data_IF_335410435609
#
_entry.id   IF_335410435609
#
_cell.length_a   1.000
_cell.length_b   1.000
_cell.length_c   1.000
_cell.angle_alpha   90.00
_cell.angle_beta   90.00
_cell.angle_gamma   90.00
#
_symmetry.space_group_name_H-M   'P 1'
#
loop_
_entity.id
_entity.type
_entity.pdbx_description
1 polymer ?
#
# COMPACT_ATOMS: atom_id res chain seq x y z
N UNK A 1 -20.33 22.58 10.54
CA UNK A 1 -19.86 21.50 11.27
C UNK A 1 -19.64 22.72 12.43
N UNK A 2 -19.56 22.93 14.08
CA UNK A 2 -19.05 23.77 14.74
C UNK A 2 -18.15 22.97 14.90
N UNK A 3 -16.61 23.87 15.92
CA UNK A 3 -15.39 23.79 16.51
C UNK A 3 -15.48 22.78 17.20
N UNK A 4 -16.58 22.38 18.50
CA UNK A 4 -16.29 21.34 19.34
C UNK A 4 -16.67 20.26 18.50
N UNK A 5 -17.97 19.87 17.61
CA UNK A 5 -18.19 19.03 16.75
C UNK A 5 -16.87 18.68 16.00
N UNK A 6 -15.83 18.97 15.27
CA UNK A 6 -14.84 18.93 14.29
C UNK A 6 -13.55 18.01 15.43
N UNK A 7 -13.63 18.31 16.74
CA UNK A 7 -12.84 18.17 18.04
C UNK A 7 -13.31 16.92 18.09
N UNK A 8 -14.52 16.44 17.93
CA UNK A 8 -15.26 15.11 18.90
C UNK A 8 -15.27 14.33 17.46
N UNK A 9 -15.27 15.06 16.01
CA UNK A 9 -15.20 13.80 14.31
C UNK A 9 -13.67 13.52 14.88
N UNK A 10 -12.64 14.56 14.97
CA UNK A 10 -11.03 13.30 15.02
C UNK A 10 -10.69 12.89 15.77
N UNK A 11 -11.57 12.76 17.23
CA UNK A 11 -10.90 11.38 18.19
C UNK A 11 -11.81 10.64 17.76
N UNK A 12 -13.18 10.38 17.42
CA UNK A 12 -14.20 9.24 17.11
C UNK A 12 -13.34 8.79 16.24
N UNK A 13 -13.25 9.30 14.98
CA UNK A 13 -12.66 9.11 13.64
C UNK A 13 -11.27 7.85 13.88
N UNK A 14 -10.09 8.61 14.77
CA UNK A 14 -9.27 7.91 15.17
C UNK A 14 -9.12 7.05 15.97
N UNK A 15 -10.10 6.63 16.74
CA UNK A 15 -10.89 5.54 17.43
C UNK A 15 -11.78 4.35 16.60
N UNK A 16 -11.88 4.79 15.83
CA UNK A 16 -12.57 4.13 14.62
C UNK A 16 -11.19 3.18 13.80
N UNK A 17 -10.29 3.69 13.40
CA UNK A 17 -9.00 3.01 12.56
C UNK A 17 -8.04 2.12 14.17
N UNK A 18 -8.37 2.38 15.74
CA UNK A 18 -8.09 1.62 16.22
C UNK A 18 -8.32 0.68 16.68
N UNK A 19 -9.31 0.36 15.68
CA UNK A 19 -10.57 -0.78 16.13
C UNK A 19 -11.30 -0.71 17.57
N UNK A 20 -11.76 0.66 17.40
CA UNK A 20 -12.75 1.04 18.60
C UNK A 20 -12.21 1.19 20.42
N UNK A 21 -10.79 1.32 20.38
CA UNK A 21 -10.10 1.13 22.00
C UNK A 21 -8.96 1.23 21.64
N UNK A 22 -8.78 2.70 22.39
CA UNK A 22 -6.92 2.90 22.67
C UNK A 22 -7.16 4.19 23.88
N UNK A 23 -5.68 4.08 24.16
CA UNK A 23 -5.29 5.43 25.30
C UNK A 23 -5.44 6.82 24.94
N UNK A 24 -5.70 7.69 25.08
CA UNK A 24 -5.35 8.85 25.27
C UNK A 24 -4.28 9.37 24.27
N UNK A 25 -3.06 8.54 25.01
CA UNK A 25 -1.72 9.13 23.74
C UNK A 25 -1.87 8.30 22.88
N UNK A 26 -2.51 7.39 22.04
CA UNK A 26 -2.02 6.43 21.32
C UNK A 26 -3.52 7.10 19.69
N UNK A 27 -4.54 7.57 20.92
CA UNK A 27 -5.50 8.52 19.92
C UNK A 27 -5.18 9.99 19.23
N UNK A 28 -4.58 10.50 20.36
CA UNK A 28 -3.90 12.03 19.82
C UNK A 28 -2.56 11.80 18.93
N UNK A 29 -1.61 10.89 19.19
CA UNK A 29 0.06 10.80 17.65
C UNK A 29 -1.11 10.12 17.02
N UNK A 30 -2.17 9.47 16.59
CA UNK A 30 -2.72 9.30 15.27
C UNK A 30 -3.19 10.23 14.82
N UNK A 31 -4.06 11.07 15.39
CA UNK A 31 -4.34 12.58 14.90
C UNK A 31 -3.51 13.18 14.12
N UNK A 32 -2.51 13.47 15.72
CA UNK A 32 -1.10 14.12 15.07
C UNK A 32 -0.05 13.80 13.58
N UNK A 33 0.04 12.25 13.48
CA UNK A 33 1.05 11.41 12.63
C UNK A 33 -0.23 11.57 11.31
N UNK A 34 -1.09 11.17 10.99
CA UNK A 34 -1.66 11.58 10.21
C UNK A 34 -2.32 13.20 9.52
N UNK A 35 -1.98 14.21 10.34
CA UNK A 35 -1.46 15.57 9.88
C UNK A 35 -3.28 16.15 9.86
N UNK A 36 -4.35 15.44 10.13
CA UNK A 36 -5.78 15.47 10.53
C UNK A 36 -6.09 17.12 11.36
N UNK A 37 -5.41 17.54 12.15
CA UNK A 37 -5.55 18.85 12.78
C UNK A 37 -5.51 19.84 12.14
N UNK A 38 -6.03 20.98 11.93
CA UNK A 38 -5.75 22.78 11.32
C UNK A 38 -5.04 23.10 12.74
N UNK A 39 -3.74 23.31 13.15
CA UNK A 39 -3.17 24.08 14.58
C UNK A 39 -3.48 25.44 14.02
N UNK A 40 -4.01 26.37 14.76
CA UNK A 40 -3.30 27.89 15.51
C UNK A 40 -2.44 27.79 16.48
N UNK A 41 -1.92 29.00 15.94
CA UNK A 41 -0.85 29.66 17.16
C UNK A 41 -0.68 28.53 18.77
N UNK A 42 -1.82 29.03 19.38
CA UNK A 42 -2.20 28.86 20.72
C UNK A 42 -2.46 27.41 20.76
N UNK A 43 -2.49 26.29 20.20
CA UNK A 43 -2.77 24.81 20.56
C UNK A 43 -1.14 24.52 20.45
N UNK A 44 -0.11 25.15 19.54
CA UNK A 44 1.19 24.94 20.15
C UNK A 44 2.28 24.96 21.04
N UNK A 45 0.87 25.83 21.79
CA UNK A 45 1.33 26.31 23.13
C UNK A 45 2.07 25.08 24.22
N UNK A 46 2.67 24.97 24.96
CA UNK A 46 3.08 24.25 26.22
C UNK A 46 2.34 24.33 27.50
N UNK A 47 1.72 24.20 27.75
CA UNK A 47 0.72 24.46 29.34
C UNK A 47 1.75 24.23 30.25
N UNK A 48 2.18 25.40 31.29
CA UNK A 48 3.11 25.19 32.66
C UNK A 48 2.60 24.24 33.37
N UNK A 49 1.20 24.11 33.94
CA UNK A 49 0.41 23.30 34.89
C UNK A 49 0.77 21.83 34.30
N UNK A 50 0.94 21.09 33.21
CA UNK A 50 0.72 19.93 32.76
C UNK A 50 1.53 19.28 31.62
N UNK A 51 3.21 20.08 31.32
CA UNK A 51 4.09 19.99 30.41
C UNK A 51 3.18 19.21 29.25
N UNK A 52 1.59 19.82 28.42
CA UNK A 52 1.48 19.30 27.14
C UNK A 52 0.64 20.24 26.84
N UNK A 53 0.99 20.10 25.53
CA UNK A 53 0.56 21.34 24.46
C UNK A 53 -0.76 21.06 24.55
N UNK A 54 -1.51 22.71 24.00
CA UNK A 54 -2.65 23.16 24.74
C UNK A 54 -3.79 22.14 23.75
N UNK A 55 -3.99 21.88 22.67
CA UNK A 55 -5.07 21.19 21.71
C UNK A 55 -5.15 19.79 22.16
N UNK A 56 -3.87 19.11 22.85
CA UNK A 56 -3.63 18.07 23.57
C UNK A 56 -4.73 17.69 24.94
N UNK A 57 -4.61 18.69 25.43
CA UNK A 57 -5.68 18.78 26.68
C UNK A 57 -6.91 19.48 25.92
N UNK A 58 -7.43 20.08 25.64
CA UNK A 58 -8.45 20.49 24.95
C UNK A 58 -9.20 19.43 24.11
N UNK A 59 -8.48 18.24 23.52
CA UNK A 59 -9.27 16.79 23.18
C UNK A 59 -9.45 15.94 24.20
N UNK A 60 -8.55 16.47 25.27
CA UNK A 60 -9.19 15.33 26.71
C UNK A 60 -10.52 15.89 27.51
N UNK A 61 -10.11 17.45 27.43
CA UNK A 61 -11.65 17.86 27.68
C UNK A 61 -12.92 17.29 26.99
N UNK A 62 -12.77 17.43 25.50
CA UNK A 62 -13.61 17.29 24.87
C UNK A 62 -14.31 15.73 24.92
N UNK A 63 -13.12 14.80 25.38
CA UNK A 63 -12.72 13.22 25.88
C UNK A 63 -14.17 13.19 26.84
N UNK A 64 -14.21 14.19 27.98
CA UNK A 64 -14.75 14.17 28.76
C UNK A 64 -16.87 14.37 28.40
N UNK A 65 -17.14 15.07 27.93
CA UNK A 65 -18.05 15.39 27.07
C UNK A 65 -18.48 14.03 26.07
N UNK A 66 -17.81 13.58 25.21
CA UNK A 66 -17.91 12.35 24.97
C UNK A 66 -18.32 11.15 26.02
N UNK A 67 -17.92 11.54 26.81
CA UNK A 67 -18.42 10.14 28.02
C UNK A 67 -18.99 10.34 28.46
N UNK A 68 -19.77 11.70 28.87
CA UNK A 68 -20.92 12.04 29.68
C UNK A 68 -22.50 12.10 28.56
N UNK A 69 -22.23 12.16 27.01
CA UNK A 69 -23.09 11.78 26.54
C UNK A 69 -23.07 10.52 26.17
N UNK A 70 -22.36 9.17 26.62
CA UNK A 70 -23.03 8.11 26.21
C UNK A 70 -21.95 7.64 25.29
N UNK A 71 -21.23 7.98 24.68
CA UNK A 71 -20.30 8.25 22.83
C UNK A 71 -19.19 7.54 23.48
N UNK A 72 -18.43 7.70 24.31
CA UNK A 72 -17.24 7.12 24.89
C UNK A 72 -17.88 6.53 26.38
N UNK A 73 -17.30 5.47 26.53
CA UNK A 73 -17.39 4.38 27.78
C UNK A 73 -17.09 5.03 29.01
N UNK A 74 -17.78 5.08 30.23
CA UNK A 74 -17.18 5.28 31.50
C UNK A 74 -16.09 4.05 32.20
N UNK A 75 -16.40 3.20 31.70
CA UNK A 75 -15.86 1.76 32.34
C UNK A 75 -14.29 2.03 32.78
N UNK A 76 -13.14 3.01 31.71
CA UNK A 76 -12.19 2.58 31.89
C UNK A 76 -11.71 4.36 31.59
N UNK A 77 -11.14 4.92 32.48
CA UNK A 77 -10.07 5.99 32.54
C UNK A 77 -8.85 6.24 32.24
N UNK A 78 -8.37 5.02 31.72
CA UNK A 78 -7.46 4.82 30.49
C UNK A 78 -7.09 4.70 29.17
N UNK A 79 -8.38 3.64 28.99
CA UNK A 79 -8.60 3.05 27.39
C UNK A 79 -9.95 4.05 27.16
N UNK A 80 -9.46 4.97 26.15
CA UNK A 80 -10.88 5.38 25.38
C UNK A 80 -11.46 4.33 24.48
N UNK A 81 -12.91 4.32 24.43
CA UNK A 81 -13.69 2.85 24.59
C UNK A 81 -14.79 3.17 23.46
N UNK A 82 -15.23 3.09 22.04
CA UNK A 82 -16.30 3.79 21.59
C UNK A 82 -17.49 2.59 21.76
N UNK A 83 -18.52 3.70 22.32
CA UNK A 83 -19.97 2.66 22.87
C UNK A 83 -20.65 2.32 20.82
N UNK A 84 -21.66 1.00 20.75
CA UNK A 84 -22.01 1.62 19.72
C UNK A 84 -23.40 2.88 19.09
N UNK A 85 -23.50 3.69 20.17
CA UNK A 85 -24.06 4.59 20.27
C UNK A 85 -23.03 5.72 19.61
N UNK A 86 -21.16 5.48 20.22
CA UNK A 86 -20.61 6.76 19.60
C UNK A 86 -20.27 6.28 18.32
N UNK A 87 -20.67 4.84 17.23
CA UNK A 87 -20.31 4.75 16.36
C UNK A 87 -21.31 5.65 15.25
N UNK A 88 -22.54 5.36 15.93
CA UNK A 88 -23.64 5.77 15.00
C UNK A 88 -23.65 7.51 14.70
N UNK A 89 -23.08 7.95 16.20
CA UNK A 89 -22.97 9.51 16.24
C UNK A 89 -21.62 10.00 15.16
N UNK A 90 -20.55 9.32 15.18
CA UNK A 90 -19.06 9.13 14.46
C UNK A 90 -20.05 9.36 12.49
N UNK A 91 -20.53 8.14 12.31
CA UNK A 91 -21.32 7.65 11.03
C UNK A 91 -22.14 9.74 10.96
N UNK A 92 -22.63 10.16 11.89
CA UNK A 92 -23.79 11.34 11.55
C UNK A 92 -22.56 12.70 11.66
N UNK A 93 -21.88 12.55 12.34
CA UNK A 93 -20.93 13.61 11.82
C UNK A 93 -19.83 13.34 11.08
N UNK A 94 -19.69 12.26 10.14
CA UNK A 94 -18.93 11.74 8.81
C UNK A 94 -19.67 12.56 7.90
N UNK A 95 -20.87 12.26 7.74
CA UNK A 95 -22.01 13.13 6.67
C UNK A 95 -22.14 14.26 6.80
N UNK A 96 -21.79 15.18 7.79
CA UNK A 96 -21.95 16.07 8.22
C UNK A 96 -20.42 17.13 7.49
N UNK A 97 -19.37 16.24 8.41
CA UNK A 97 -17.92 16.90 7.51
C UNK A 97 -17.87 16.59 6.09
N UNK A 98 -18.33 15.64 5.68
CA UNK A 98 -18.18 15.30 4.31
C UNK A 98 -19.22 16.85 3.26
N UNK A 99 -20.57 16.97 3.68
CA UNK A 99 -21.17 18.13 3.36
C UNK A 99 -20.82 19.64 3.57
N UNK A 100 -20.12 19.53 5.04
CA UNK A 100 -19.58 21.33 5.44
C UNK A 100 -18.61 21.62 4.34
N UNK A 101 -19.38 22.79 4.18
CA UNK A 101 -17.73 23.88 3.96
C UNK A 101 -17.18 24.50 5.03
N UNK A 102 -17.38 24.67 5.87
CA UNK A 102 -16.87 24.88 6.88
C UNK A 102 -15.97 24.44 7.78
N UNK A 103 -14.92 23.50 7.88
CA UNK A 103 -13.84 22.65 8.74
C UNK A 103 -12.61 23.27 8.67
N UNK A 104 -12.76 24.60 9.73
CA UNK A 104 -11.50 25.26 10.17
C UNK A 104 -10.53 24.88 11.42
N UNK A 105 -11.04 23.79 11.78
CA UNK A 105 -10.08 22.49 12.78
C UNK A 105 -9.86 21.04 11.88
N UNK A 106 -10.54 20.82 11.02
CA UNK A 106 -10.20 20.16 9.97
C UNK A 106 -9.15 19.56 9.11
N UNK A 107 -8.33 18.89 9.12
CA UNK A 107 -7.52 19.12 7.58
C UNK A 107 -8.44 17.97 6.50
N UNK A 108 -9.03 18.64 5.60
CA UNK A 108 -10.17 18.35 4.97
C UNK A 108 -9.09 17.35 3.51
N UNK A 109 -7.92 17.67 3.14
CA UNK A 109 -7.51 16.41 2.70
C UNK A 109 -6.72 15.70 3.19
N UNK A 110 -5.99 15.93 4.67
CA UNK A 110 -5.47 14.64 5.54
C UNK A 110 -6.63 13.44 5.73
N UNK A 111 -7.90 14.23 6.42
CA UNK A 111 -8.78 13.75 6.48
C UNK A 111 -9.52 12.27 5.19
N UNK A 112 -9.99 13.42 4.48
CA UNK A 112 -10.57 12.90 3.25
C UNK A 112 -9.70 12.28 2.25
N UNK A 113 -9.02 13.02 2.24
CA UNK A 113 -7.55 12.64 0.74
C UNK A 113 -7.39 11.30 0.44
N UNK A 114 -7.41 10.19 1.42
CA UNK A 114 -7.31 9.05 1.52
C UNK A 114 -8.78 8.17 1.46
N UNK A 115 -9.91 9.12 1.32
CA UNK A 115 -10.96 8.73 1.33
C UNK A 115 -11.29 9.18 -0.26
N UNK A 116 -10.64 8.12 -0.77
CA UNK A 116 -11.84 7.06 -1.79
C UNK A 116 -13.44 6.92 -1.49
N UNK A 117 -13.74 7.83 -2.01
CA UNK A 117 -15.53 8.04 -1.43
C UNK A 117 -15.78 6.43 -1.90
N UNK A 118 -16.07 5.15 -1.38
CA UNK A 118 -16.85 3.95 -2.09
C UNK A 118 -17.74 4.39 -3.17
N UNK A 119 -17.87 5.45 -3.02
CA UNK A 119 -19.50 6.06 -3.84
C UNK A 119 -18.29 7.16 -4.90
N UNK A 120 -16.94 7.83 -4.51
CA UNK A 120 -16.61 8.48 -5.94
C UNK A 120 -14.99 7.74 -5.76
N UNK A 121 -14.99 6.47 -6.10
CA UNK A 121 -13.72 6.12 -6.45
C UNK A 121 -14.24 6.48 -8.05
N UNK A 122 -13.03 6.97 -8.79
CA UNK A 122 -13.13 7.41 -9.68
C UNK A 122 -13.88 7.06 -10.93
N UNK A 123 -15.71 7.71 -11.03
CA UNK A 123 -16.50 7.32 -11.64
C UNK A 123 -16.04 7.68 -13.47
N UNK A 124 -15.27 8.56 -13.36
CA UNK A 124 -15.12 8.44 -15.22
C UNK A 124 -14.04 7.37 -15.84
N UNK A 125 -13.20 6.59 -14.42
CA UNK A 125 -12.72 5.56 -15.12
C UNK A 125 -13.41 4.41 -15.10
N UNK A 126 -14.18 4.29 -14.00
CA UNK A 126 -14.44 3.04 -13.77
C UNK A 126 -16.06 2.59 -14.30
N UNK A 127 -16.70 3.91 -14.66
CA UNK A 127 -18.17 4.22 -15.40
C UNK A 127 -17.82 3.69 -16.84
N UNK A 128 -16.27 4.36 -17.17
CA UNK A 128 -16.00 4.27 -18.89
C UNK A 128 -15.77 2.44 -18.81
N UNK A 129 -15.33 1.71 -17.59
CA UNK A 129 -15.20 0.64 -18.12
C UNK A 129 -16.18 -0.82 -18.17
N UNK A 130 -17.15 -0.24 -17.39
CA UNK A 130 -18.64 -1.17 -17.14
C UNK A 130 -19.55 -1.27 -18.18
N UNK A 131 -19.27 -0.08 -19.45
CA UNK A 131 -20.29 -0.53 -20.79
C UNK A 131 -19.22 -0.30 -22.13
N UNK A 132 -17.95 -0.61 -22.03
CA UNK A 132 -17.27 -0.63 -23.09
C UNK A 132 -17.77 -1.66 -24.14
N UNK A 133 -17.89 -1.45 -25.45
CA UNK A 133 -17.96 -2.24 -26.46
C UNK A 133 -16.45 -2.20 -26.58
N UNK A 134 -15.80 -3.76 -26.68
CA UNK A 134 -14.68 -3.99 -27.42
C UNK A 134 -14.31 -3.00 -28.75
N UNK A 135 -13.28 -2.12 -28.22
CA UNK A 135 -12.80 -1.17 -29.12
C UNK A 135 -11.52 -1.96 -29.88
N UNK A 136 -11.48 -2.61 -31.04
CA UNK A 136 -10.37 -3.39 -31.87
C UNK A 136 -9.70 -2.11 -32.42
N UNK A 137 -8.40 -2.11 -31.98
CA UNK A 137 -7.43 -1.16 -32.86
C UNK A 137 -6.58 -2.06 -33.38
N UNK A 138 -6.34 -2.22 -34.68
CA UNK A 138 -5.01 -2.28 -35.31
C UNK A 138 -3.76 -1.82 -35.51
N UNK A 139 -3.14 -2.43 -34.29
CA UNK A 139 -1.52 -2.16 -34.05
C UNK A 139 -0.25 -3.09 -35.22
N UNK A 140 0.31 -1.76 -36.16
CA UNK A 140 1.13 -2.71 -36.88
C UNK A 140 2.67 -3.14 -35.49
N UNK A 141 2.52 -3.63 -34.70
CA UNK A 141 3.51 -4.25 -34.12
C UNK A 141 5.38 -4.34 -34.93
N UNK A 142 6.61 -4.00 -35.16
CA UNK A 142 7.49 -4.84 -34.98
C UNK A 142 7.66 -5.50 -33.90
N UNK A 143 7.86 -6.91 -34.46
CA UNK A 143 8.07 -7.79 -33.06
C UNK A 143 9.43 -8.18 -33.75
N UNK A 144 10.71 -8.23 -32.57
CA UNK A 144 11.56 -9.41 -33.13
C UNK A 144 11.71 -10.56 -32.41
N UNK A 145 11.98 -11.23 -33.18
CA UNK A 145 11.44 -12.67 -33.51
C UNK A 145 12.09 -13.57 -32.18
N UNK A 146 11.52 -14.10 -30.81
CA UNK A 146 11.96 -15.09 -29.78
C UNK A 146 12.27 -16.47 -30.13
N UNK A 147 13.87 -16.90 -30.01
CA UNK A 147 13.47 -18.48 -30.77
C UNK A 147 13.14 -19.06 -29.31
N UNK A 148 11.88 -19.59 -29.57
CA UNK A 148 11.28 -20.35 -28.85
C UNK A 148 12.29 -21.95 -28.19
N UNK A 149 13.01 -22.32 -29.04
CA UNK A 149 14.11 -23.68 -29.35
C UNK A 149 14.93 -23.60 -28.15
N UNK A 150 15.32 -22.50 -27.64
CA UNK A 150 16.46 -22.07 -26.93
C UNK A 150 15.10 -22.24 -25.19
N UNK A 151 14.71 -21.73 -25.56
CA UNK A 151 14.08 -21.60 -24.09
C UNK A 151 13.26 -22.78 -23.55
N UNK A 152 12.55 -23.43 -25.02
CA UNK A 152 12.39 -24.70 -24.19
C UNK A 152 13.48 -25.74 -23.97
N UNK A 153 14.78 -25.38 -24.50
CA UNK A 153 16.10 -26.28 -23.95
C UNK A 153 16.11 -25.69 -22.70
N UNK A 154 16.18 -24.33 -22.04
CA UNK A 154 16.63 -24.14 -20.97
C UNK A 154 15.52 -24.73 -19.46
N UNK A 155 14.11 -24.70 -19.93
CA UNK A 155 13.30 -25.36 -19.83
C UNK A 155 13.51 -25.98 -18.80
N UNK A 156 14.05 -27.12 -19.85
CA UNK A 156 13.80 -29.05 -19.55
C UNK A 156 15.38 -29.04 -19.04
N UNK A 157 16.59 -27.74 -18.87
CA UNK A 157 17.41 -28.34 -18.18
C UNK A 157 17.20 -27.86 -16.85
N UNK A 158 16.79 -26.36 -16.70
CA UNK A 158 16.54 -26.25 -15.67
C UNK A 158 15.28 -27.01 -14.51
N UNK A 159 14.89 -28.30 -15.18
CA UNK A 159 13.43 -28.95 -14.96
C UNK A 159 12.24 -27.59 -14.45
N UNK A 160 11.88 -26.46 -15.27
CA UNK A 160 11.09 -25.38 -14.93
C UNK A 160 11.31 -24.83 -13.66
N UNK A 161 12.81 -24.72 -12.31
CA UNK A 161 12.63 -24.74 -11.40
C UNK A 161 13.55 -22.84 -11.60
N UNK A 162 13.25 -22.07 -10.44
CA UNK A 162 13.74 -20.95 -10.57
C UNK A 162 14.99 -20.87 -10.59
N UNK A 163 16.15 -20.11 -11.22
CA UNK A 163 17.46 -20.12 -11.61
C UNK A 163 18.39 -18.85 -10.08
N UNK A 164 17.11 -18.43 -9.34
CA UNK A 164 17.88 -17.80 -7.91
C UNK A 164 17.87 -18.49 -7.15
N UNK A 165 19.19 -19.26 -6.89
CA UNK A 165 20.12 -19.91 -5.98
C UNK A 165 18.76 -20.20 -4.58
N UNK A 166 18.70 -18.90 -3.91
CA UNK A 166 17.89 -19.21 -2.79
C UNK A 166 16.00 -19.51 -3.07
N UNK A 167 15.66 -19.70 -4.10
CA UNK A 167 14.20 -19.54 -4.52
C UNK A 167 13.88 -21.09 -4.88
N UNK A 168 14.10 -21.62 -5.87
CA UNK A 168 14.38 -22.43 -6.96
C UNK A 168 12.98 -23.00 -6.83
N UNK A 169 11.90 -22.01 -6.90
CA UNK A 169 10.38 -22.34 -7.22
C UNK A 169 10.06 -22.85 -8.22
N UNK A 170 8.84 -23.72 -8.24
CA UNK A 170 8.11 -24.01 -9.16
C UNK A 170 6.99 -24.99 -9.19
N UNK A 171 5.99 -24.61 -9.70
CA UNK A 171 4.69 -25.39 -9.11
C UNK A 171 4.12 -26.51 -10.63
N UNK A 172 3.18 -27.35 -10.55
CA UNK A 172 2.66 -27.90 -11.77
C UNK A 172 1.45 -27.28 -12.12
N UNK A 173 1.14 -27.22 -13.25
CA UNK A 173 0.19 -26.88 -13.98
C UNK A 173 -0.31 -27.76 -14.25
N UNK A 174 -2.31 -27.43 -14.37
CA UNK A 174 -3.10 -28.46 -14.96
C UNK A 174 -2.99 -29.14 -15.75
N UNK A 175 -2.07 -29.34 -16.65
CA UNK A 175 -1.60 -30.25 -17.76
C UNK A 175 -0.39 -30.78 -17.10
N UNK A 176 0.11 -31.35 -15.79
CA UNK A 176 0.91 -31.59 -15.23
C UNK A 176 2.77 -31.28 -15.64
N UNK A 177 3.04 -30.32 -16.38
CA UNK A 177 4.25 -29.41 -16.60
C UNK A 177 4.12 -28.39 -15.70
N UNK A 178 6.25 -28.25 -15.09
CA UNK A 178 5.62 -27.56 -14.37
C UNK A 178 6.11 -25.98 -14.51
N UNK A 179 5.55 -24.55 -14.24
CA UNK A 179 5.60 -23.43 -14.46
C UNK A 179 6.60 -22.90 -14.38
N UNK A 180 7.52 -21.84 -14.94
CA UNK A 180 8.67 -21.08 -15.02
C UNK A 180 8.12 -19.73 -16.14
N UNK A 181 8.89 -18.72 -16.40
CA UNK A 181 9.08 -17.76 -16.89
C UNK A 181 10.10 -17.58 -17.34
N UNK A 182 10.93 -17.19 -18.71
CA UNK A 182 12.06 -17.29 -19.77
C UNK A 182 12.06 -15.67 -19.14
N UNK A 183 13.14 -14.81 -18.86
CA UNK A 183 13.71 -13.65 -18.92
C UNK A 183 14.80 -13.16 -19.66
N UNK A 184 14.99 -12.05 -20.19
CA UNK A 184 16.16 -11.66 -20.80
C UNK A 184 16.59 -10.54 -19.91
N UNK A 185 18.05 -10.93 -19.33
CA UNK A 185 19.06 -10.26 -18.22
C UNK A 185 19.01 -8.96 -19.05
N UNK A 186 19.43 -8.90 -20.35
CA UNK A 186 19.59 -7.87 -21.10
C UNK A 186 18.50 -7.72 -22.42
N UNK A 187 17.44 -6.61 -22.34
CA UNK A 187 16.49 -6.81 -23.45
C UNK A 187 16.22 -6.91 -24.35
N UNK A 188 15.92 -7.46 -25.07
CA UNK A 188 15.92 -7.93 -26.61
C UNK A 188 15.79 -5.89 -27.64
N UNK A 189 15.36 -5.37 -26.82
CA UNK A 189 15.07 -3.65 -27.11
C UNK A 189 16.18 -3.30 -27.14
N UNK A 190 17.11 -3.26 -26.26
CA UNK A 190 18.74 -2.81 -26.27
C UNK A 190 19.84 -3.91 -26.67
N UNK A 191 19.48 -4.42 -27.32
CA UNK A 191 20.34 -5.45 -28.50
C UNK A 191 20.80 -6.62 -27.32
N UNK A 192 19.69 -6.99 -26.81
CA UNK A 192 20.42 -8.41 -25.93
C UNK A 192 20.42 -9.12 -26.81
N UNK A 193 21.39 -10.56 -26.35
CA UNK A 193 21.45 -11.12 -27.39
C UNK A 193 20.03 -12.60 -26.76
N UNK A 194 20.24 -13.88 -27.39
CA UNK A 194 19.30 -14.62 -27.87
C UNK A 194 20.10 -15.74 -27.09
N UNK A 195 20.98 -15.83 -26.84
CA UNK A 195 22.55 -16.64 -26.28
C UNK A 195 21.76 -17.38 -24.88
N UNK A 196 22.30 -18.89 -24.02
CA UNK A 196 21.64 -18.94 -22.91
C UNK A 196 21.71 -18.86 -21.82
N UNK A 197 23.43 -17.38 -21.62
CA UNK A 197 23.77 -16.74 -20.64
C UNK A 197 22.99 -15.29 -20.56
N UNK A 198 22.14 -15.10 -21.44
CA UNK A 198 21.40 -13.96 -20.93
C UNK A 198 19.64 -14.15 -20.60
N UNK A 199 19.06 -15.33 -21.48
CA UNK A 199 18.11 -15.95 -20.85
C UNK A 199 18.05 -17.03 -19.64
N UNK A 200 17.32 -16.62 -18.51
CA UNK A 200 17.19 -16.99 -17.44
C UNK A 200 15.67 -17.45 -17.14
N UNK A 201 15.82 -18.90 -16.00
CA UNK A 201 14.38 -19.62 -16.06
C UNK A 201 14.05 -19.26 -14.49
N UNK A 202 12.63 -18.13 -14.36
CA UNK A 202 12.55 -17.46 -13.26
C UNK A 202 11.31 -18.05 -12.74
N UNK A 203 10.47 -18.02 -11.45
CA UNK A 203 9.47 -18.29 -11.14
C UNK A 203 8.77 -16.75 -11.57
N UNK A 204 6.89 -16.92 -11.55
CA UNK A 204 6.55 -15.61 -11.25
C UNK A 204 6.75 -14.17 -10.35
N UNK A 205 7.37 -14.60 -9.39
CA UNK A 205 7.93 -13.53 -8.65
C UNK A 205 9.08 -12.81 -8.91
N UNK A 206 9.97 -13.69 -8.82
CA UNK A 206 11.37 -13.06 -9.56
C UNK A 206 11.49 -12.58 -10.88
N UNK A 207 10.51 -13.04 -11.95
CA UNK A 207 10.46 -12.44 -13.01
C UNK A 207 10.32 -11.04 -12.95
N UNK A 208 8.86 -10.81 -12.15
CA UNK A 208 8.03 -9.45 -12.32
C UNK A 208 8.94 -8.32 -10.85
N UNK A 209 9.71 -9.27 -10.36
CA UNK A 209 11.12 -8.34 -9.93
C UNK A 209 12.18 -7.71 -10.57
N UNK A 210 12.67 -8.24 -11.50
CA UNK A 210 13.28 -8.12 -12.49
C UNK A 210 12.54 -7.37 -13.76
N UNK A 211 11.65 -6.82 -13.77
CA UNK A 211 10.63 -5.94 -14.80
C UNK A 211 10.65 -4.40 -13.75
N UNK A 212 10.33 -4.73 -12.71
CA UNK A 212 10.10 -3.28 -11.26
C UNK A 212 10.90 -2.72 -10.11
N UNK A 213 11.42 -3.84 -10.01
CA UNK A 213 12.77 -4.08 -8.86
C UNK A 213 13.74 -2.54 -9.43
N UNK A 214 14.68 -1.87 -8.53
CA UNK A 214 16.11 -1.89 -8.76
C UNK A 214 16.88 -2.88 -9.23
N UNK A 215 17.61 -2.99 -10.15
CA UNK A 215 18.27 -4.32 -10.45
C UNK A 215 19.65 -4.06 -11.10
N UNK A 216 20.89 -4.53 -9.92
CA UNK A 216 22.18 -4.76 -10.91
C UNK A 216 22.28 -5.24 -11.03
N UNK A 217 23.16 -6.08 -12.09
CA UNK A 217 23.12 -7.62 -12.64
C UNK A 217 24.59 -7.75 -13.31
N UNK A 218 25.35 -8.19 -12.09
CA UNK A 218 27.17 -8.48 -12.12
C UNK A 218 27.57 -9.31 -13.11
N UNK A 219 28.97 -9.63 -13.55
CA UNK A 219 29.44 -10.67 -14.38
C UNK A 219 29.23 -12.04 -14.41
N UNK A 220 29.02 -12.55 -15.30
CA UNK A 220 29.40 -13.77 -15.32
C UNK A 220 30.44 -14.68 -15.33
N UNK A 221 30.50 -15.45 -13.92
CA UNK A 221 31.94 -15.55 -13.38
C UNK A 221 31.42 -17.10 -12.91
N UNK A 222 32.54 -17.94 -14.09
CA UNK A 222 32.18 -19.55 -13.54
C UNK A 222 30.57 -19.94 -14.66
N UNK A 223 29.82 -20.31 -13.22
CA UNK A 223 28.60 -20.51 -13.56
C UNK A 223 27.49 -20.03 -12.87
N UNK A 224 27.80 -18.92 -12.27
CA UNK A 224 27.48 -17.99 -11.36
C UNK A 224 27.26 -16.83 -11.67
N UNK A 225 26.38 -15.67 -11.56
CA UNK A 225 25.95 -14.21 -10.91
C UNK A 225 25.27 -13.68 -10.28
N UNK A 226 26.14 -12.87 -9.54
CA UNK A 226 25.34 -11.65 -8.80
C UNK A 226 24.49 -10.87 -9.21
N UNK A 227 23.40 -10.67 -9.06
CA UNK A 227 22.14 -10.21 -8.89
C UNK A 227 22.16 -9.48 -7.72
N UNK A 228 21.72 -8.01 -7.46
CA UNK A 228 21.64 -7.71 -6.63
C UNK A 228 19.89 -6.92 -7.05
N UNK A 229 18.67 -6.98 -5.85
CA UNK A 229 17.40 -6.82 -6.72
C UNK A 229 17.27 -6.06 -4.63
N UNK A 230 17.09 -4.67 -5.44
CA UNK A 230 16.78 -3.82 -3.90
C UNK A 230 17.67 -3.70 -2.88
N UNK A 231 18.85 -3.68 -3.28
CA UNK A 231 20.33 -3.85 -2.05
C UNK A 231 20.38 -5.21 -1.89
N UNK A 232 19.70 -6.19 -2.40
CA UNK A 232 19.72 -7.72 -1.20
C UNK A 232 20.36 -8.16 -2.85
N UNK A 233 21.55 -9.09 -2.58
CA UNK A 233 22.48 -9.65 -3.01
C UNK A 233 21.91 -11.13 -2.77
N UNK A 234 21.53 -11.53 -4.31
CA UNK A 234 21.28 -13.14 -4.95
C UNK A 234 22.21 -14.00 -6.07
N UNK A 235 22.15 -14.97 -6.13
CA UNK A 235 23.13 -15.74 -6.81
C UNK A 235 22.00 -16.80 -8.12
N UNK A 236 21.94 -16.12 -9.07
CA UNK A 236 21.79 -16.69 -10.43
C UNK A 236 22.81 -18.10 -10.50
N UNK A 237 22.26 -19.48 -10.12
CA UNK A 237 23.33 -20.79 -10.97
C UNK A 237 23.12 -20.76 -12.09
N UNK A 238 23.85 -21.21 -13.19
CA UNK A 238 23.90 -22.07 -13.90
C UNK A 238 24.28 -23.27 -14.05
N UNK A 239 23.48 -24.00 -14.64
CA UNK A 239 23.70 -25.67 -14.94
C UNK A 239 24.80 -25.94 -15.66
N UNK A 240 26.14 -26.46 -15.84
CA UNK A 240 26.76 -27.04 -16.54
C UNK A 240 26.17 -28.25 -17.42
N UNK A 241 26.58 -28.56 -18.57
CA UNK A 241 26.60 -29.74 -19.57
C UNK A 241 27.51 -30.83 -19.21
#
# INVERSE_FOLDING_TARGET
MKREEQSRFLILYALRLLSGSATKKEVLDCIDENSWLNYIDSDLETLSSRNELRWRNEFAFVRQHLVQEGYLSSESTRLWVLTPNGRQYLDSLLSIAKSSENLSRIDRASVFGDEIDLNSVNSLELISDLGLENETVEVKRKQIKRYQGIVKKLKAKYQNKCQIESCQFSFAKSNGEHYSEAHHLKPLSEGGGQHEENVVILCANHHRMLHYADVVIGELERDERIIEINGIKELIVYQMV
#
